data_IF_159369011347
#
_entry.id   IF_159369011347
#
_cell.length_a   1.000
_cell.length_b   1.000
_cell.length_c   1.000
_cell.angle_alpha   90.00
_cell.angle_beta   90.00
_cell.angle_gamma   90.00
#
_symmetry.space_group_name_H-M   'P 1'
#
loop_
_entity.id
_entity.type
_entity.pdbx_description
1 polymer ?
#
# COMPACT_ATOMS: atom_id res chain seq x y z
N UNK A 1 -124.31 23.75 -17.61
CA UNK A 1 -124.98 22.43 -18.23
C UNK A 1 -123.28 22.04 -17.83
N UNK A 2 -123.02 20.95 -17.09
CA UNK A 2 -121.65 19.86 -16.82
C UNK A 2 -120.68 20.32 -17.63
N UNK A 3 -119.08 20.30 -16.30
CA UNK A 3 -119.18 19.41 -15.06
C UNK A 3 -117.64 19.33 -15.06
N UNK A 4 -117.13 19.20 -13.22
CA UNK A 4 -116.02 19.02 -13.43
C UNK A 4 -114.78 19.32 -13.27
N UNK A 5 -114.09 19.43 -11.78
CA UNK A 5 -112.73 19.80 -11.60
C UNK A 5 -111.66 18.03 -11.19
N UNK A 6 -110.61 18.49 -10.60
CA UNK A 6 -109.34 18.27 -11.37
C UNK A 6 -108.74 16.46 -10.69
N UNK A 7 -107.82 16.27 -10.38
CA UNK A 7 -106.20 16.61 -10.83
C UNK A 7 -105.24 15.78 -11.45
N UNK A 8 -104.21 15.99 -11.53
CA UNK A 8 -102.37 15.66 -11.05
C UNK A 8 -101.68 15.58 -11.98
N UNK A 9 -100.29 16.12 -11.34
CA UNK A 9 -98.91 15.96 -12.02
C UNK A 9 -98.55 14.37 -12.24
N UNK A 10 -97.46 14.57 -13.03
CA UNK A 10 -96.16 13.52 -12.94
C UNK A 10 -95.65 13.50 -14.28
N UNK A 11 -94.69 13.81 -14.32
CA UNK A 11 -93.66 12.52 -15.56
C UNK A 11 -93.17 13.23 -16.57
N UNK A 12 -92.25 14.12 -16.44
CA UNK A 12 -91.23 14.22 -17.83
C UNK A 12 -90.49 12.71 -18.01
N UNK A 13 -90.70 11.48 -18.62
CA UNK A 13 -89.67 10.63 -19.81
C UNK A 13 -88.58 11.32 -19.62
N UNK A 14 -87.59 10.38 -19.25
CA UNK A 14 -86.01 10.45 -19.07
C UNK A 14 -85.47 10.19 -20.86
N UNK A 15 -84.56 11.35 -21.86
CA UNK A 15 -84.20 11.37 -22.33
C UNK A 15 -82.94 9.91 -22.38
N UNK A 16 -83.33 9.34 -23.12
CA UNK A 16 -82.66 7.60 -23.81
C UNK A 16 -81.32 8.18 -23.43
N UNK A 17 -80.87 7.29 -22.54
CA UNK A 17 -79.34 7.45 -23.20
C UNK A 17 -78.84 6.26 -23.93
N UNK A 18 -78.50 6.91 -25.69
CA UNK A 18 -77.95 6.12 -26.49
C UNK A 18 -76.55 5.27 -26.12
N UNK A 19 -76.76 4.10 -26.13
CA UNK A 19 -75.29 3.20 -26.13
C UNK A 19 -73.84 4.02 -25.93
N UNK A 20 -73.43 3.98 -24.82
CA UNK A 20 -72.08 4.39 -24.40
C UNK A 20 -71.51 3.56 -25.09
N UNK A 21 -71.16 3.96 -26.87
CA UNK A 21 -69.59 3.11 -27.16
C UNK A 21 -68.50 2.68 -26.74
N UNK A 22 -67.54 1.84 -26.94
CA UNK A 22 -66.76 1.12 -26.65
C UNK A 22 -65.42 1.58 -26.46
N UNK A 23 -65.82 3.39 -25.71
CA UNK A 23 -64.57 4.10 -25.21
C UNK A 23 -63.37 3.54 -24.48
N UNK A 24 -64.07 2.66 -23.02
CA UNK A 24 -63.60 1.85 -22.04
C UNK A 24 -62.63 1.26 -22.36
N UNK A 25 -62.53 0.20 -23.54
CA UNK A 25 -61.71 -0.84 -23.22
C UNK A 25 -60.40 -0.83 -23.43
N UNK A 26 -60.48 0.06 -24.69
CA UNK A 26 -58.42 0.90 -24.62
C UNK A 26 -58.33 0.67 -23.51
N UNK A 27 -58.71 2.25 -22.95
CA UNK A 27 -57.82 2.96 -22.10
C UNK A 27 -57.83 1.59 -20.47
N UNK A 28 -58.30 0.95 -20.19
CA UNK A 28 -57.33 -0.19 -19.41
C UNK A 28 -56.43 -1.00 -20.32
N UNK A 29 -56.97 -1.51 -21.11
CA UNK A 29 -55.42 -1.75 -21.91
C UNK A 29 -54.18 -1.45 -21.65
N UNK A 30 -54.59 0.45 -22.56
CA UNK A 30 -53.11 1.39 -22.45
C UNK A 30 -52.55 1.43 -21.11
N UNK A 31 -53.62 1.68 -20.34
CA UNK A 31 -53.33 2.11 -18.65
C UNK A 31 -52.36 0.54 -18.09
N UNK A 32 -52.78 -0.64 -18.38
CA UNK A 32 -52.32 -1.68 -18.12
C UNK A 32 -50.95 -2.01 -18.92
N UNK A 33 -50.94 -1.40 -20.07
CA UNK A 33 -49.67 -2.02 -20.72
C UNK A 33 -48.72 -0.88 -20.30
N UNK A 34 -49.03 0.47 -20.08
CA UNK A 34 -47.85 1.45 -19.71
C UNK A 34 -47.54 1.78 -18.27
N UNK A 35 -48.52 0.80 -17.25
CA UNK A 35 -47.91 1.39 -15.84
C UNK A 35 -46.64 0.37 -15.47
N UNK A 36 -46.53 -0.43 -16.02
CA UNK A 36 -45.53 -1.40 -15.71
C UNK A 36 -43.99 -1.10 -16.36
N UNK A 37 -44.10 -1.06 -17.28
CA UNK A 37 -42.66 -0.36 -18.14
C UNK A 37 -42.53 0.36 -17.99
N UNK A 38 -43.49 1.48 -17.68
CA UNK A 38 -43.03 3.02 -16.74
C UNK A 38 -42.63 3.26 -15.36
N UNK A 39 -42.94 2.34 -14.72
CA UNK A 39 -42.42 1.74 -13.45
C UNK A 39 -41.05 1.36 -13.61
N UNK A 40 -41.19 -0.47 -14.02
CA UNK A 40 -39.37 -0.27 -14.43
C UNK A 40 -38.24 0.50 -15.24
N UNK A 41 -38.78 1.24 -15.67
CA UNK A 41 -38.23 2.07 -16.56
C UNK A 41 -37.77 3.53 -15.54
N UNK A 42 -38.39 4.06 -14.39
CA UNK A 42 -37.99 4.96 -13.69
C UNK A 42 -37.47 3.85 -12.23
N UNK A 43 -37.34 3.23 -12.06
CA UNK A 43 -36.63 2.35 -11.37
C UNK A 43 -35.10 1.96 -12.30
N UNK A 44 -34.98 1.76 -13.17
CA UNK A 44 -34.00 1.23 -13.61
C UNK A 44 -33.05 2.80 -14.15
N UNK A 45 -33.66 4.05 -14.32
CA UNK A 45 -33.09 5.31 -14.76
C UNK A 45 -32.76 5.72 -13.14
N UNK A 46 -33.61 5.43 -12.09
CA UNK A 46 -33.20 5.54 -10.61
C UNK A 46 -31.51 4.69 -10.42
N UNK A 47 -31.71 3.15 -10.83
CA UNK A 47 -30.26 2.82 -10.85
C UNK A 47 -29.04 3.11 -11.52
N UNK A 48 -29.59 3.44 -12.71
CA UNK A 48 -28.57 4.17 -13.29
C UNK A 48 -27.96 5.67 -12.85
N UNK A 49 -29.06 6.41 -11.99
CA UNK A 49 -28.49 7.59 -11.46
C UNK A 49 -27.29 7.36 -9.94
N UNK A 50 -27.86 6.05 -9.43
CA UNK A 50 -27.54 6.33 -7.98
C UNK A 50 -26.25 5.24 -7.85
N UNK A 51 -26.04 4.10 -8.57
CA UNK A 51 -25.62 3.22 -8.57
C UNK A 51 -24.14 3.05 -9.96
N UNK A 52 -24.63 4.02 -10.70
CA UNK A 52 -24.05 4.47 -12.47
C UNK A 52 -22.63 4.95 -12.01
N UNK A 53 -22.27 5.75 -10.37
CA UNK A 53 -21.21 6.57 -10.34
C UNK A 53 -20.20 6.11 -9.36
N UNK A 54 -20.94 5.00 -8.36
CA UNK A 54 -20.40 4.23 -6.90
C UNK A 54 -19.54 3.37 -7.43
N UNK A 55 -18.87 3.62 -6.03
CA UNK A 55 -17.79 1.50 -5.73
C UNK A 55 -18.76 1.13 -5.21
N UNK A 56 -20.51 0.90 -6.22
CA UNK A 56 -21.01 -0.35 -6.02
C UNK A 56 -20.10 -1.83 -6.68
N UNK A 57 -20.18 -2.77 -5.88
CA UNK A 57 -19.42 -4.08 -6.34
C UNK A 57 -20.61 -4.72 -7.12
N UNK A 58 -21.22 -5.67 -7.48
CA UNK A 58 -21.58 -6.21 -8.08
C UNK A 58 -22.79 -6.54 -7.70
N UNK A 59 -22.86 -6.99 -6.47
CA UNK A 59 -24.03 -7.79 -5.60
C UNK A 59 -24.75 -6.33 -5.24
N UNK A 60 -24.17 -5.43 -5.31
CA UNK A 60 -25.16 -4.40 -5.11
C UNK A 60 -25.64 -3.73 -5.93
N UNK A 61 -26.03 -4.06 -7.25
CA UNK A 61 -26.37 -3.73 -8.59
C UNK A 61 -27.46 -5.14 -8.56
N UNK A 62 -27.01 -6.42 -8.33
CA UNK A 62 -28.06 -7.03 -8.31
C UNK A 62 -28.98 -6.94 -7.34
N UNK A 63 -28.72 -6.85 -6.32
CA UNK A 63 -29.43 -6.55 -4.75
C UNK A 63 -30.09 -5.28 -5.80
N UNK A 64 -29.97 -4.21 -6.08
CA UNK A 64 -30.87 -3.03 -6.77
C UNK A 64 -32.06 -3.23 -7.80
N UNK A 65 -31.68 -4.33 -8.45
CA UNK A 65 -32.04 -5.28 -9.92
C UNK A 65 -33.42 -6.20 -8.91
N UNK A 66 -32.90 -6.83 -8.18
CA UNK A 66 -33.85 -7.91 -7.44
C UNK A 66 -34.76 -7.27 -6.36
N UNK A 67 -34.64 -6.29 -5.82
CA UNK A 67 -35.36 -5.91 -4.95
C UNK A 67 -36.32 -5.00 -5.86
N UNK A 68 -36.27 -4.33 -6.92
CA UNK A 68 -36.72 -3.41 -8.16
C UNK A 68 -37.74 -4.20 -8.68
N UNK A 69 -37.02 -5.69 -8.96
CA UNK A 69 -38.09 -7.01 -9.94
C UNK A 69 -39.06 -7.22 -8.39
N UNK A 70 -38.97 -7.31 -7.28
CA UNK A 70 -39.98 -7.49 -6.18
C UNK A 70 -41.29 -6.60 -6.07
N UNK A 71 -40.50 -5.49 -6.19
CA UNK A 71 -41.48 -3.99 -6.23
C UNK A 71 -42.06 -4.07 -7.42
N UNK A 72 -42.03 -4.30 -8.42
CA UNK A 72 -42.40 -4.15 -9.96
C UNK A 72 -43.53 -5.70 -9.72
N UNK A 73 -42.84 -6.16 -9.17
CA UNK A 73 -44.39 -7.73 -8.84
C UNK A 73 -45.16 -7.16 -8.14
N UNK A 74 -45.88 -5.89 -7.13
CA UNK A 74 -46.80 -5.27 -6.99
C UNK A 74 -47.22 -4.39 -7.69
N UNK A 75 -46.62 -3.66 -8.57
CA UNK A 75 -47.23 -2.60 -9.54
C UNK A 75 -48.25 -3.30 -10.24
N UNK A 76 -48.73 -4.32 -10.92
CA UNK A 76 -49.65 -5.10 -11.62
C UNK A 76 -51.10 -5.13 -10.79
N UNK A 77 -50.65 -5.21 -9.55
CA UNK A 77 -52.15 -5.44 -8.61
C UNK A 77 -53.23 -4.74 -8.69
N UNK A 78 -53.19 -3.61 -8.59
CA UNK A 78 -54.11 -2.69 -8.35
C UNK A 78 -54.82 -2.23 -10.33
N UNK A 79 -54.33 -2.95 -11.20
CA UNK A 79 -54.56 -2.81 -12.70
C UNK A 79 -54.99 -4.04 -12.36
N UNK A 80 -54.86 -5.54 -12.17
CA UNK A 80 -55.38 -6.44 -12.35
C UNK A 80 -57.06 -6.63 -11.47
N UNK A 81 -56.88 -6.02 -10.15
CA UNK A 81 -58.20 -5.62 -9.41
C UNK A 81 -59.15 -4.88 -10.44
N UNK A 82 -58.46 -3.94 -10.59
CA UNK A 82 -59.29 -3.12 -11.28
C UNK A 82 -59.66 -3.65 -13.34
N UNK A 83 -59.17 -4.51 -13.94
CA UNK A 83 -59.47 -5.12 -14.48
C UNK A 83 -60.32 -6.02 -14.22
N UNK A 84 -60.29 -6.83 -13.55
CA UNK A 84 -61.36 -7.86 -12.66
C UNK A 84 -62.88 -7.38 -12.39
N UNK A 85 -62.99 -5.97 -11.55
CA UNK A 85 -64.07 -4.91 -11.14
C UNK A 85 -64.63 -4.52 -12.15
N UNK A 86 -63.81 -4.42 -13.84
CA UNK A 86 -64.31 -4.23 -15.09
C UNK A 86 -65.05 -5.23 -16.55
N UNK A 87 -64.79 -7.03 -15.56
CA UNK A 87 -64.88 -7.65 -15.85
C UNK A 87 -63.78 -7.72 -17.51
N UNK A 88 -62.92 -7.18 -17.03
CA UNK A 88 -62.04 -7.29 -18.74
C UNK A 88 -60.61 -7.49 -18.27
N UNK A 89 -60.25 -8.67 -17.81
CA UNK A 89 -59.18 -9.33 -17.29
C UNK A 89 -58.30 -9.83 -18.00
N UNK A 90 -58.83 -10.52 -19.00
CA UNK A 90 -58.13 -10.85 -20.46
C UNK A 90 -57.48 -9.49 -20.94
N UNK A 91 -58.17 -8.21 -21.12
CA UNK A 91 -56.91 -6.94 -21.40
C UNK A 91 -55.93 -6.80 -20.32
N UNK A 92 -56.62 -6.66 -19.42
CA UNK A 92 -55.33 -6.47 -18.21
C UNK A 92 -53.99 -7.06 -18.29
N UNK A 93 -54.56 -8.59 -18.69
CA UNK A 93 -53.61 -9.69 -18.63
C UNK A 93 -52.75 -9.30 -19.72
N UNK A 94 -53.03 -9.00 -20.79
CA UNK A 94 -52.09 -8.83 -22.16
C UNK A 94 -51.32 -7.64 -21.93
N UNK A 95 -52.19 -6.80 -21.40
CA UNK A 95 -51.30 -5.22 -21.10
C UNK A 95 -50.22 -6.08 -20.50
N UNK A 96 -50.57 -6.14 -18.95
CA UNK A 96 -48.99 -6.76 -18.27
C UNK A 96 -48.41 -7.50 -18.96
N UNK A 97 -48.37 -8.58 -19.52
CA UNK A 97 -47.54 -9.56 -20.15
C UNK A 97 -46.49 -9.13 -21.33
N UNK A 98 -47.30 -8.08 -22.19
CA UNK A 98 -46.98 -6.93 -22.63
C UNK A 98 -45.64 -6.32 -22.37
N UNK A 99 -46.16 -5.18 -21.05
CA UNK A 99 -45.41 -4.26 -20.15
C UNK A 99 -44.44 -5.21 -19.61
N UNK A 100 -43.97 -6.33 -19.49
CA UNK A 100 -43.40 -7.32 -18.67
C UNK A 100 -42.47 -7.75 -19.54
N UNK A 101 -42.59 -8.04 -20.70
CA UNK A 101 -41.59 -8.18 -21.55
C UNK A 101 -41.13 -6.94 -22.01
N UNK A 102 -41.43 -6.16 -22.48
CA UNK A 102 -40.97 -4.23 -22.14
C UNK A 102 -39.95 -4.20 -21.34
N UNK A 103 -40.35 -4.23 -20.08
CA UNK A 103 -39.48 -4.60 -18.57
C UNK A 103 -38.21 -5.14 -18.94
N UNK A 104 -38.88 -6.33 -19.23
CA UNK A 104 -37.22 -7.11 -19.32
C UNK A 104 -36.15 -6.95 -20.41
N UNK A 105 -36.61 -6.04 -21.64
CA UNK A 105 -36.18 -5.98 -22.71
C UNK A 105 -35.20 -4.65 -22.41
N UNK A 106 -35.39 -3.91 -21.22
CA UNK A 106 -35.35 -2.38 -20.78
C UNK A 106 -34.15 -3.11 -20.06
N UNK A 107 -33.88 -4.13 -19.29
CA UNK A 107 -32.87 -4.59 -18.41
C UNK A 107 -30.96 -4.69 -18.93
N UNK A 108 -30.83 -5.34 -20.10
CA UNK A 108 -30.20 -5.12 -21.09
C UNK A 108 -29.23 -3.17 -21.23
N UNK A 109 -30.55 -2.64 -21.49
CA UNK A 109 -30.19 -1.05 -21.88
C UNK A 109 -29.86 -0.36 -20.76
N UNK A 110 -30.08 -0.81 -19.38
CA UNK A 110 -29.65 -0.10 -17.92
C UNK A 110 -28.63 -0.63 -17.64
N UNK A 111 -28.05 -2.12 -17.71
CA UNK A 111 -27.05 -2.71 -17.64
C UNK A 111 -25.69 -1.85 -18.56
N UNK A 112 -26.34 -1.52 -19.95
CA UNK A 112 -25.17 -0.77 -20.77
C UNK A 112 -24.76 0.83 -20.78
N UNK A 113 -25.74 1.22 -19.94
CA UNK A 113 -25.87 2.57 -19.41
C UNK A 113 -25.28 2.61 -18.25
N UNK A 114 -25.69 1.89 -17.62
CA UNK A 114 -24.68 1.81 -16.45
C UNK A 114 -22.72 1.82 -16.18
N UNK A 115 -22.87 0.78 -17.27
CA UNK A 115 -21.41 0.59 -18.35
C UNK A 115 -21.14 1.92 -18.42
N UNK A 116 -21.56 1.81 -19.40
CA UNK A 116 -21.18 3.44 -20.44
C UNK A 116 -20.68 4.97 -19.46
N UNK A 117 -21.77 5.03 -18.18
CA UNK A 117 -21.09 6.32 -16.91
C UNK A 117 -20.37 5.51 -16.44
N UNK A 118 -20.38 4.65 -16.01
CA UNK A 118 -18.76 4.42 -14.89
C UNK A 118 -17.76 4.45 -16.32
N UNK A 119 -17.55 3.55 -17.02
CA UNK A 119 -16.97 4.26 -17.51
C UNK A 119 -16.11 5.64 -18.31
N UNK A 120 -16.91 6.30 -18.80
CA UNK A 120 -17.28 7.41 -18.53
C UNK A 120 -16.59 8.24 -17.39
N UNK A 121 -17.19 8.26 -16.08
CA UNK A 121 -16.72 8.68 -14.77
C UNK A 121 -14.98 8.34 -15.01
N UNK A 122 -14.79 7.30 -15.37
CA UNK A 122 -13.23 6.89 -15.23
C UNK A 122 -12.58 7.13 -15.56
N UNK A 123 -12.98 7.72 -17.10
CA UNK A 123 -12.27 8.64 -18.06
C UNK A 123 -11.89 9.91 -17.72
N UNK A 124 -13.19 10.72 -17.20
CA UNK A 124 -13.14 11.79 -16.14
C UNK A 124 -11.82 11.77 -15.55
N UNK A 125 -12.01 10.89 -14.36
CA UNK A 125 -11.28 10.88 -13.26
C UNK A 125 -9.47 10.69 -13.69
N UNK A 126 -9.64 10.08 -14.81
CA UNK A 126 -8.03 10.21 -15.36
C UNK A 126 -7.51 11.25 -15.69
N UNK A 127 -8.42 11.68 -16.60
CA UNK A 127 -8.39 13.38 -17.50
C UNK A 127 -8.18 14.23 -16.40
N UNK A 128 -8.56 14.25 -15.05
CA UNK A 128 -8.51 15.36 -14.35
C UNK A 128 -7.04 15.12 -13.81
N UNK A 129 -6.77 13.56 -13.95
CA UNK A 129 -5.17 13.10 -12.60
C UNK A 129 -4.45 13.34 -14.01
N UNK A 130 -4.26 13.26 -15.02
CA UNK A 130 -3.44 14.01 -16.06
C UNK A 130 -3.34 15.50 -15.98
N UNK A 131 -3.97 16.29 -15.88
CA UNK A 131 -4.16 17.65 -15.59
C UNK A 131 -3.69 17.77 -14.06
N UNK A 132 -4.00 16.90 -13.76
CA UNK A 132 -2.59 17.06 -11.96
C UNK A 132 -1.37 16.65 -12.53
N UNK A 133 -1.00 16.16 -13.24
CA UNK A 133 -0.02 15.61 -13.78
C UNK A 133 0.63 16.72 -14.45
N UNK A 134 0.09 17.31 -15.00
CA UNK A 134 0.58 18.36 -16.09
C UNK A 134 0.81 20.12 -14.97
N UNK A 135 -0.07 20.04 -13.72
CA UNK A 135 0.29 20.69 -12.73
C UNK A 135 1.37 20.52 -11.73
N UNK A 136 1.80 19.33 -11.68
CA UNK A 136 3.44 18.71 -11.04
C UNK A 136 4.60 19.44 -11.63
N UNK A 137 4.00 18.88 -13.38
CA UNK A 137 5.15 19.53 -14.14
C UNK A 137 5.73 21.00 -14.48
N UNK A 138 4.98 22.14 -13.85
CA UNK A 138 4.60 23.31 -13.98
C UNK A 138 6.02 24.12 -12.49
N UNK A 139 6.25 22.65 -11.60
CA UNK A 139 6.64 23.26 -10.54
C UNK A 139 5.68 24.15 -9.62
N UNK A 140 4.87 24.59 -10.02
CA UNK A 140 4.01 25.83 -9.48
C UNK A 140 3.56 25.06 -7.89
N UNK A 141 4.32 25.21 -6.75
CA UNK A 141 3.45 24.59 -5.72
C UNK A 141 2.26 25.11 -4.76
N UNK A 142 2.10 26.43 -5.33
CA UNK A 142 0.33 26.86 -4.90
C UNK A 142 -0.49 26.07 -5.57
N UNK A 143 -0.34 25.87 -7.04
CA UNK A 143 -1.42 25.18 -8.11
C UNK A 143 -1.46 23.77 -7.47
N UNK A 144 -0.33 23.40 -6.67
CA UNK A 144 -0.32 21.94 -6.66
C UNK A 144 -0.75 21.98 -5.39
N UNK A 145 -0.69 22.39 -4.56
CA UNK A 145 -1.73 22.77 -3.18
C UNK A 145 -3.01 22.62 -3.41
N UNK A 146 -3.29 23.61 -4.33
CA UNK A 146 -4.75 23.69 -4.34
C UNK A 146 -5.83 22.66 -5.32
N UNK A 147 -5.21 22.06 -6.30
CA UNK A 147 -5.34 21.06 -7.62
C UNK A 147 -5.41 19.48 -6.69
N UNK A 148 -4.45 19.19 -5.55
CA UNK A 148 -4.23 18.54 -4.90
C UNK A 148 -5.56 17.38 -4.15
N UNK A 149 -6.29 18.49 -3.83
CA UNK A 149 -7.64 18.40 -2.18
C UNK A 149 -8.97 18.03 -3.61
N UNK A 150 -8.31 18.83 -4.98
CA UNK A 150 -9.57 18.73 -6.21
C UNK A 150 -9.85 17.65 -6.55
N UNK A 151 -8.72 16.76 -6.16
CA UNK A 151 -8.98 15.20 -7.33
C UNK A 151 -9.99 14.39 -6.63
N UNK A 152 -10.63 13.82 -7.94
CA UNK A 152 -12.26 12.83 -7.22
C UNK A 152 -11.49 11.99 -6.22
N UNK A 153 -12.66 11.80 -6.13
CA UNK A 153 -13.22 10.81 -4.87
C UNK A 153 -11.95 10.85 -3.43
N UNK A 154 -11.51 12.12 -3.31
CA UNK A 154 -10.89 12.87 -1.89
C UNK A 154 -9.47 11.59 -1.95
N UNK A 155 -8.68 11.42 -2.74
CA UNK A 155 -7.52 11.22 -2.65
C UNK A 155 -7.01 11.67 -1.85
N UNK A 156 -5.73 10.75 -0.92
CA UNK A 156 -4.98 11.45 0.30
C UNK A 156 -3.60 11.75 -0.74
N UNK A 157 -3.40 12.45 0.33
CA UNK A 157 -1.44 13.03 -0.27
C UNK A 157 -0.81 12.06 -0.23
N UNK A 158 -0.59 10.83 0.35
CA UNK A 158 0.79 9.58 0.06
C UNK A 158 0.25 9.08 -1.16
N UNK A 159 -1.35 8.34 -1.22
CA UNK A 159 -2.08 7.80 -2.50
C UNK A 159 -1.66 8.68 -3.84
N UNK A 160 -2.09 9.94 -3.53
CA UNK A 160 -1.22 10.94 -4.86
C UNK A 160 -0.10 10.76 -5.45
N UNK A 161 0.54 10.73 -4.46
CA UNK A 161 1.93 11.02 -4.35
C UNK A 161 2.26 9.23 -5.28
N UNK A 162 1.72 8.32 -4.44
CA UNK A 162 2.03 7.10 -5.45
C UNK A 162 1.83 6.89 -6.64
N UNK A 163 0.49 7.84 -7.04
CA UNK A 163 0.57 7.18 -8.16
C UNK A 163 0.88 8.01 -9.53
N UNK A 164 1.69 9.08 -8.58
CA UNK A 164 2.48 10.02 -9.59
C UNK A 164 3.74 9.44 -10.22
N UNK A 165 4.29 8.46 -9.25
CA UNK A 165 5.28 8.17 -9.00
C UNK A 165 5.46 6.24 -9.45
N UNK A 166 4.34 5.83 -10.55
CA UNK A 166 3.68 4.89 -11.92
C UNK A 166 2.88 3.64 -10.57
N UNK A 167 2.10 4.00 -9.41
CA UNK A 167 1.34 3.84 -8.76
C UNK A 167 0.21 3.48 -9.36
N UNK A 168 -0.96 3.04 -8.88
CA UNK A 168 -2.32 2.64 -9.22
C UNK A 168 -3.08 4.30 -9.01
N UNK A 169 -3.59 4.69 -9.88
CA UNK A 169 -4.38 5.91 -9.42
C UNK A 169 -6.12 5.66 -9.19
N UNK A 170 -6.72 5.42 -10.00
CA UNK A 170 -7.97 4.77 -9.63
C UNK A 170 -8.11 3.36 -9.98
N UNK A 171 -9.07 2.85 -9.33
CA UNK A 171 -9.61 1.28 -10.18
C UNK A 171 -10.88 1.38 -10.79
N UNK A 172 -10.65 0.90 -12.27
CA UNK A 172 -12.11 0.86 -12.54
C UNK A 172 -12.33 -1.01 -12.76
N UNK A 173 -13.32 -1.07 -11.60
CA UNK A 173 -14.41 -2.35 -11.15
C UNK A 173 -15.21 -2.91 -12.44
N UNK A 174 -14.26 -3.57 -13.69
CA UNK A 174 -15.48 -4.22 -14.42
C UNK A 174 -15.43 -5.20 -14.26
N UNK A 175 -17.25 -5.15 -14.69
CA UNK A 175 -17.74 -6.33 -13.93
C UNK A 175 -17.58 -7.73 -14.09
N UNK A 176 -17.14 -8.22 -12.78
CA UNK A 176 -17.40 -9.87 -12.53
C UNK A 176 -16.21 -9.92 -12.33
N UNK A 177 -14.92 -10.08 -13.13
CA UNK A 177 -13.54 -10.89 -12.76
C UNK A 177 -12.46 -10.54 -12.84
N UNK A 178 -12.07 -8.85 -13.01
CA UNK A 178 -10.76 -8.26 -12.92
C UNK A 178 -11.25 -6.74 -12.68
N UNK A 179 -9.98 -6.38 -11.76
CA UNK A 179 -10.60 -4.66 -11.86
C UNK A 179 -9.03 -4.55 -12.56
N UNK A 180 -9.27 -3.65 -13.52
CA UNK A 180 -8.80 -2.70 -14.24
C UNK A 180 -7.99 -1.62 -13.60
N UNK A 181 -7.25 -1.66 -13.30
CA UNK A 181 -6.46 -0.07 -12.90
C UNK A 181 -5.86 1.17 -13.66
N UNK A 182 -5.86 1.96 -13.66
CA UNK A 182 -5.67 3.02 -14.53
C UNK A 182 -4.37 3.89 -13.64
N UNK A 183 -2.99 3.30 -14.20
CA UNK A 183 -1.60 3.72 -13.91
C UNK A 183 -1.49 4.79 -14.41
N UNK A 184 -1.00 5.78 -13.65
CA UNK A 184 -0.35 7.30 -13.85
C UNK A 184 0.70 7.01 -14.95
N UNK A 185 1.14 8.12 -15.74
CA UNK A 185 2.44 8.05 -15.92
C UNK A 185 3.42 8.66 -15.05
N UNK A 186 4.40 7.66 -14.54
CA UNK A 186 5.49 7.42 -14.21
C UNK A 186 6.61 8.83 -13.93
N UNK A 187 6.38 9.74 -12.90
CA UNK A 187 6.99 10.80 -13.25
C UNK A 187 8.62 10.89 -12.66
N UNK A 188 9.75 11.43 -13.22
CA UNK A 188 10.94 11.84 -12.40
C UNK A 188 10.95 12.03 -11.51
N UNK A 189 12.43 11.47 -10.72
CA UNK A 189 12.06 11.95 -8.97
C UNK A 189 12.05 13.19 -8.83
N UNK A 190 12.92 14.18 -9.60
CA UNK A 190 12.58 15.56 -9.48
C UNK A 190 11.21 16.35 -9.31
N UNK A 191 10.37 15.86 -10.43
CA UNK A 191 8.55 16.26 -10.49
C UNK A 191 8.04 15.76 -8.98
N UNK A 192 8.53 14.10 -8.69
CA UNK A 192 8.20 14.05 -7.38
C UNK A 192 8.55 14.47 -5.72
N UNK A 193 9.85 15.03 -6.09
CA UNK A 193 10.39 15.95 -5.05
C UNK A 193 9.47 17.39 -4.81
N UNK A 194 9.16 17.94 -6.18
CA UNK A 194 8.37 18.96 -6.11
C UNK A 194 7.03 19.04 -5.30
N UNK A 195 6.37 18.05 -5.72
CA UNK A 195 5.16 17.69 -5.37
C UNK A 195 5.17 17.43 -3.92
N UNK A 196 5.94 16.41 -3.59
CA UNK A 196 6.36 16.22 -1.87
C UNK A 196 6.65 17.79 -0.98
N UNK A 197 7.44 18.66 -1.70
CA UNK A 197 7.58 19.64 -1.07
C UNK A 197 6.08 20.76 -1.01
N UNK A 198 5.35 20.45 -1.95
CA UNK A 198 4.12 21.11 -1.98
C UNK A 198 2.71 20.76 -1.04
N UNK A 199 3.21 19.44 -0.90
CA UNK A 199 2.55 18.80 0.02
C UNK A 199 2.82 19.13 1.76
N UNK A 200 4.03 18.66 2.04
CA UNK A 200 4.75 19.58 2.81
C UNK A 200 4.30 20.53 3.43
N UNK A 201 4.13 21.12 2.71
CA UNK A 201 4.31 22.94 3.17
C UNK A 201 3.09 23.32 3.05
N UNK A 202 2.17 22.68 2.67
CA UNK A 202 -0.02 22.71 2.87
C UNK A 202 0.22 21.95 3.97
N UNK A 203 -1.37 22.71 4.49
CA UNK A 203 -2.42 22.17 5.44
C UNK A 203 -2.82 20.50 5.42
N UNK A 204 -1.92 19.58 5.52
CA UNK A 204 -2.48 18.29 5.60
C UNK A 204 -1.64 17.96 7.11
N UNK A 205 -2.33 16.85 7.33
CA UNK A 205 -1.80 16.44 9.17
C UNK A 205 -0.42 15.96 8.66
N UNK A 206 0.32 15.89 10.05
CA UNK A 206 1.70 15.76 10.07
C UNK A 206 1.76 14.08 9.64
N UNK A 207 1.37 13.35 9.99
CA UNK A 207 1.09 11.58 9.46
C UNK A 207 1.12 11.97 8.26
N UNK A 208 -0.05 12.37 7.07
CA UNK A 208 -0.08 12.02 6.09
C UNK A 208 0.98 13.11 5.14
N UNK A 209 1.75 13.95 5.68
CA UNK A 209 2.99 14.41 5.41
C UNK A 209 4.41 13.61 5.45
N UNK A 210 4.43 12.99 6.53
CA UNK A 210 5.22 11.70 6.69
C UNK A 210 5.09 10.42 6.03
N UNK A 211 4.06 10.04 5.71
CA UNK A 211 3.33 9.00 4.82
C UNK A 211 4.09 9.25 3.28
N UNK A 212 3.62 11.10 2.86
CA UNK A 212 3.84 11.17 1.65
C UNK A 212 5.43 10.91 1.37
N UNK A 213 6.29 11.28 2.14
CA UNK A 213 7.67 11.71 2.33
C UNK A 213 8.23 10.13 2.23
N UNK A 214 7.67 9.17 3.15
CA UNK A 214 8.09 7.79 2.91
C UNK A 214 7.56 6.88 1.50
N UNK A 215 6.84 7.57 1.11
CA UNK A 215 6.69 6.97 -0.44
C UNK A 215 7.32 7.72 -1.29
N UNK A 216 7.72 8.35 -1.17
CA UNK A 216 9.07 9.20 -2.03
C UNK A 216 10.36 8.56 -1.68
N UNK A 217 10.52 8.26 -0.66
CA UNK A 217 11.80 7.40 -0.22
C UNK A 217 11.68 5.67 -1.03
N UNK A 218 10.19 5.39 -0.72
CA UNK A 218 10.75 4.06 -1.76
C UNK A 218 10.64 4.22 -2.86
N UNK A 219 10.60 4.97 -3.41
CA UNK A 219 10.94 5.22 -5.08
C UNK A 219 12.24 5.52 -5.49
N UNK A 220 12.65 6.84 -4.51
CA UNK A 220 14.28 6.99 -4.66
C UNK A 220 14.84 5.99 -4.09
N UNK A 221 14.95 5.10 -3.53
CA UNK A 221 15.51 3.63 -3.46
C UNK A 221 14.90 2.36 -4.43
N UNK A 222 14.12 2.33 -5.50
CA UNK A 222 13.79 1.68 -6.39
C UNK A 222 14.54 1.88 -7.88
N UNK A 223 14.84 3.33 -7.45
CA UNK A 223 15.49 3.92 -8.82
C UNK A 223 16.84 4.23 -8.47
N UNK A 224 17.43 3.50 -7.36
CA UNK A 224 18.89 3.90 -6.87
C UNK A 224 19.35 5.41 -7.09
N UNK A 225 18.55 6.27 -6.64
CA UNK A 225 18.83 7.81 -6.58
C UNK A 225 19.62 8.42 -4.93
N UNK A 226 20.29 7.85 -4.27
CA UNK A 226 21.37 8.12 -3.38
C UNK A 226 21.39 9.81 -3.05
N UNK A 227 21.87 10.27 -3.95
CA UNK A 227 21.79 11.46 -4.41
C UNK A 227 20.84 12.60 -3.83
N UNK A 228 19.72 11.97 -4.23
CA UNK A 228 18.12 12.87 -3.59
C UNK A 228 17.88 12.85 -2.45
N UNK A 229 18.83 12.08 -1.50
CA UNK A 229 18.32 11.68 -0.26
C UNK A 229 18.45 13.20 1.05
N UNK A 230 19.64 14.00 0.65
CA UNK A 230 19.38 15.25 1.34
C UNK A 230 18.60 16.28 1.14
N UNK A 231 17.59 16.29 0.01
CA UNK A 231 16.36 16.78 -0.26
C UNK A 231 15.25 16.27 0.67
N UNK A 232 15.50 15.16 -0.21
CA UNK A 232 14.20 14.65 1.20
C UNK A 232 14.56 14.36 2.47
N UNK A 233 15.61 14.36 3.33
CA UNK A 233 15.76 14.46 4.48
C UNK A 233 15.38 15.59 5.03
N UNK A 234 16.03 17.19 4.22
CA UNK A 234 15.68 18.25 4.45
C UNK A 234 13.31 18.38 4.43
N UNK A 235 12.65 17.97 3.71
CA UNK A 235 11.65 17.39 3.74
C UNK A 235 11.02 17.34 4.96
N UNK A 236 11.80 15.99 5.41
CA UNK A 236 11.30 15.31 6.71
C UNK A 236 11.25 16.30 7.82
N UNK A 237 12.50 16.46 8.01
CA UNK A 237 13.15 18.19 9.13
C UNK A 237 11.93 18.75 9.49
N UNK A 238 11.12 19.25 8.04
CA UNK A 238 9.68 20.19 7.77
C UNK A 238 8.42 19.47 8.83
N UNK A 239 8.94 18.02 8.49
CA UNK A 239 7.35 17.89 9.17
C UNK A 239 7.36 17.86 11.01
N UNK A 240 8.97 18.08 11.49
CA UNK A 240 9.25 17.92 12.82
C UNK A 240 8.65 19.14 13.86
N UNK A 241 8.15 19.39 14.94
CA UNK A 241 7.47 20.19 15.88
C UNK A 241 8.80 21.10 16.40
N UNK A 242 10.12 20.73 16.82
CA UNK A 242 11.25 21.17 17.54
C UNK A 242 12.06 20.12 16.67
N UNK A 243 13.31 21.38 16.33
CA UNK A 243 14.62 21.09 15.45
C UNK A 243 15.73 20.30 16.10
N UNK A 244 15.48 19.94 17.44
CA UNK A 244 16.47 18.91 18.27
C UNK A 244 16.19 18.01 18.19
N UNK A 245 15.34 17.41 17.21
CA UNK A 245 15.00 16.13 16.89
C UNK A 245 15.92 15.23 15.80
N UNK A 246 16.94 16.12 15.12
CA UNK A 246 17.81 16.12 14.02
C UNK A 246 19.05 15.01 14.60
N UNK A 247 19.11 13.92 15.37
CA UNK A 247 19.72 12.91 15.71
C UNK A 247 18.58 12.02 15.84
N UNK A 248 17.51 12.27 16.13
CA UNK A 248 16.84 11.60 16.65
C UNK A 248 16.54 10.27 15.69
N UNK A 249 16.47 8.93 15.82
CA UNK A 249 16.12 7.72 14.95
C UNK A 249 15.19 8.45 13.89
N UNK A 250 15.38 7.86 12.61
CA UNK A 250 14.32 8.45 11.79
C UNK A 250 13.57 6.98 12.12
N UNK A 251 12.20 7.20 12.61
CA UNK A 251 11.66 5.65 12.68
C UNK A 251 10.36 5.93 11.64
N UNK A 252 9.47 5.19 11.17
CA UNK A 252 8.24 5.18 10.20
C UNK A 252 6.90 5.43 11.30
N UNK A 253 6.27 6.04 10.24
CA UNK A 253 5.41 6.95 11.08
C UNK A 253 4.07 5.98 11.22
N UNK A 254 3.25 6.11 12.43
CA UNK A 254 2.02 4.85 12.68
C UNK A 254 1.07 5.16 11.56
N UNK A 255 1.28 5.41 9.91
CA UNK A 255 -0.12 5.85 9.35
C UNK A 255 -1.09 5.04 9.16
N UNK A 256 -2.11 5.34 9.51
CA UNK A 256 -2.90 4.02 8.97
C UNK A 256 -4.21 4.20 8.04
N UNK A 257 -3.86 5.55 6.98
CA UNK A 257 -4.85 5.45 6.08
C UNK A 257 -4.35 4.63 5.18
N UNK A 258 -5.01 5.06 3.71
CA UNK A 258 -4.46 4.45 2.19
C UNK A 258 -3.37 5.50 2.29
N UNK A 259 -2.12 4.44 1.65
CA UNK A 259 -1.00 4.74 0.40
C UNK A 259 -0.81 4.24 -1.07
N UNK A 260 -2.28 3.35 -1.21
CA UNK A 260 -2.19 2.68 -2.72
C UNK A 260 -1.63 1.61 -2.64
N UNK A 261 -1.10 1.66 -3.79
CA UNK A 261 -0.63 -0.11 -4.07
C UNK A 261 1.36 0.31 -3.14
N UNK A 262 1.40 1.53 -3.01
CA UNK A 262 2.60 1.94 -2.58
C UNK A 262 2.49 1.65 -1.06
N UNK A 263 2.82 0.55 -0.74
CA UNK A 263 3.32 -0.06 0.70
C UNK A 263 3.98 1.03 1.37
N UNK A 264 3.59 2.27 1.88
CA UNK A 264 5.07 3.04 2.68
C UNK A 264 5.56 2.02 3.22
N UNK A 265 7.13 2.58 3.30
CA UNK A 265 8.01 2.15 3.74
C UNK A 265 7.96 1.42 4.91
N UNK A 266 7.78 0.69 5.35
CA UNK A 266 7.72 0.07 7.24
C UNK A 266 8.82 0.82 7.80
N UNK A 267 9.54 0.54 7.43
CA UNK A 267 10.92 0.92 7.89
C UNK A 267 11.98 2.36 7.41
N UNK A 268 12.04 2.89 7.72
CA UNK A 268 12.67 3.93 6.35
C UNK A 268 14.72 3.67 6.47
N UNK A 269 14.67 3.09 7.71
CA UNK A 269 16.10 2.37 7.80
C UNK A 269 16.39 1.64 6.81
N UNK A 270 15.70 0.79 6.50
CA UNK A 270 15.56 -0.44 6.31
C UNK A 270 15.96 -0.49 4.42
N UNK A 271 14.97 0.33 4.18
CA UNK A 271 14.69 0.82 2.63
C UNK A 271 15.64 1.75 1.82
N UNK A 272 16.77 2.66 3.02
CA UNK A 272 18.09 2.95 2.49
C UNK A 272 18.71 2.46 2.50
N UNK A 273 19.24 1.55 3.78
CA UNK A 273 20.81 0.86 4.28
C UNK A 273 20.77 -0.41 3.71
N UNK A 274 20.13 -1.15 3.25
CA UNK A 274 19.82 -1.99 2.61
C UNK A 274 19.95 -1.74 1.13
N UNK A 275 19.64 -1.00 0.57
CA UNK A 275 19.14 -0.98 -1.06
C UNK A 275 20.81 -0.11 -1.38
N UNK A 276 21.50 0.70 -0.92
CA UNK A 276 22.40 2.29 -1.09
C UNK A 276 23.64 1.92 -0.39
N UNK A 277 23.22 0.81 0.61
CA UNK A 277 24.66 0.54 1.22
C UNK A 277 25.37 1.49 2.09
N UNK A 278 26.81 1.98 1.44
CA UNK A 278 27.82 2.76 1.80
C UNK A 278 27.49 4.07 1.23
N UNK A 279 26.41 4.61 0.04
CA UNK A 279 25.99 5.54 -0.51
C UNK A 279 24.83 6.27 0.64
N UNK A 280 24.24 4.75 0.56
CA UNK A 280 22.95 5.26 1.54
C UNK A 280 23.29 5.82 2.94
N UNK A 281 24.75 4.98 3.79
CA UNK A 281 24.96 5.26 5.11
C UNK A 281 25.23 6.92 5.32
N UNK A 282 26.24 7.69 4.00
CA UNK A 282 27.08 8.62 4.09
C UNK A 282 25.92 9.64 3.66
N UNK A 283 24.52 8.97 2.74
CA UNK A 283 23.26 10.23 2.65
C UNK A 283 22.92 10.44 4.17
N UNK A 284 22.63 9.17 5.02
CA UNK A 284 22.18 9.04 6.26
C UNK A 284 22.71 10.45 7.00
N UNK A 285 24.09 9.87 7.49
CA UNK A 285 24.88 10.52 8.31
C UNK A 285 25.44 12.10 7.73
N UNK A 286 25.32 12.24 6.43
CA UNK A 286 24.88 14.02 6.45
C UNK A 286 23.68 14.65 6.52
N UNK A 287 22.52 13.40 6.18
CA UNK A 287 21.39 14.38 6.90
C UNK A 287 21.47 14.06 8.17
N UNK A 288 22.22 14.27 8.92
CA UNK A 288 22.53 14.18 10.61
C UNK A 288 21.81 13.02 11.18
N UNK A 289 21.02 12.17 10.76
CA UNK A 289 20.15 11.45 11.70
C UNK A 289 20.78 10.04 12.54
N UNK A 290 20.52 9.91 13.35
CA UNK A 290 20.82 8.63 14.34
C UNK A 290 20.05 7.48 14.00
N UNK A 291 20.76 6.58 14.89
CA UNK A 291 20.33 5.21 14.77
C UNK A 291 19.52 4.63 16.23
N UNK A 292 18.61 4.15 16.20
CA UNK A 292 18.00 3.69 17.27
C UNK A 292 18.77 1.84 17.36
N UNK A 293 18.37 1.69 18.33
CA UNK A 293 19.37 0.14 18.31
C UNK A 293 18.88 -0.91 17.36
N UNK A 294 17.71 -1.23 17.35
CA UNK A 294 17.36 -2.13 15.60
C UNK A 294 17.99 -1.64 14.87
N UNK A 295 18.18 -0.16 14.22
CA UNK A 295 18.92 0.47 13.19
C UNK A 295 20.50 0.34 13.15
N UNK A 296 21.22 0.23 14.28
CA UNK A 296 22.47 0.08 14.26
C UNK A 296 23.07 -1.31 13.74
N UNK A 297 22.44 -2.46 14.08
CA UNK A 297 22.45 -3.66 13.25
C UNK A 297 22.19 -3.21 11.95
N UNK A 298 21.09 -3.16 11.19
CA UNK A 298 21.07 -2.62 9.87
C UNK A 298 22.09 -1.86 9.46
N UNK A 299 22.72 -0.67 10.26
CA UNK A 299 23.87 0.25 9.54
C UNK A 299 25.07 -0.64 9.63
N UNK A 300 25.67 -1.31 10.23
CA UNK A 300 26.37 -2.29 10.47
C UNK A 300 26.49 -2.90 9.09
N UNK A 301 25.54 -3.86 8.88
CA UNK A 301 25.12 -4.82 8.04
C UNK A 301 25.01 -4.11 6.41
N UNK A 302 24.99 -2.82 6.16
CA UNK A 302 25.12 -1.77 5.23
C UNK A 302 26.21 -1.86 4.77
N UNK A 303 27.51 -1.75 5.26
CA UNK A 303 28.65 -1.36 5.37
C UNK A 303 29.46 -2.21 4.05
N UNK A 304 29.88 -1.41 3.04
CA UNK A 304 31.13 -2.19 2.22
C UNK A 304 31.88 -1.83 1.65
N UNK A 305 32.95 -0.83 2.79
CA UNK A 305 33.96 0.00 2.65
C UNK A 305 35.04 -0.33 4.18
N UNK A 306 35.76 -0.03 3.82
CA UNK A 306 36.76 0.12 5.27
C UNK A 306 36.76 1.52 5.80
N UNK A 307 36.63 2.61 4.60
CA UNK A 307 36.66 4.05 4.99
C UNK A 307 34.83 4.15 5.50
N UNK A 308 33.42 3.62 5.22
CA UNK A 308 32.39 3.81 5.66
C UNK A 308 32.79 3.24 7.04
N UNK A 309 33.22 1.94 6.79
CA UNK A 309 33.37 1.47 8.28
C UNK A 309 33.59 3.00 9.73
N UNK A 310 34.90 3.24 9.35
CA UNK A 310 35.41 4.61 10.04
C UNK A 310 34.59 5.38 10.12
N UNK A 311 34.12 5.93 9.57
CA UNK A 311 32.92 7.05 9.10
C UNK A 311 31.97 6.47 10.13
N UNK A 312 31.30 5.51 10.25
CA UNK A 312 30.20 5.13 10.54
C UNK A 312 30.39 5.13 12.23
N UNK A 313 31.54 4.31 12.76
CA UNK A 313 32.39 4.45 14.24
C UNK A 313 32.53 5.60 14.34
N UNK A 314 33.06 6.22 14.05
CA UNK A 314 33.59 7.98 14.22
C UNK A 314 32.02 8.91 14.77
N UNK A 315 31.50 8.38 14.04
CA UNK A 315 29.68 8.93 13.91
C UNK A 315 29.17 8.79 15.22
N UNK A 316 29.09 7.54 15.39
CA UNK A 316 28.39 7.08 16.79
C UNK A 316 29.62 5.93 17.21
N UNK A 317 30.08 6.23 18.74
CA UNK A 317 30.65 5.53 19.36
C UNK A 317 30.18 4.04 19.80
N UNK A 318 28.59 4.06 19.77
CA UNK A 318 28.04 2.95 20.24
C UNK A 318 28.57 1.81 19.20
N UNK A 319 28.72 2.17 17.79
CA UNK A 319 29.57 0.79 16.77
C UNK A 319 30.30 0.34 17.20
N UNK A 320 31.66 0.73 18.06
CA UNK A 320 32.71 0.52 18.03
C UNK A 320 32.32 -0.20 19.50
N UNK A 321 31.62 -0.21 20.07
CA UNK A 321 31.02 -0.86 21.29
C UNK A 321 30.52 -2.43 20.90
N UNK A 322 29.41 -2.07 19.79
CA UNK A 322 28.50 -3.57 19.89
C UNK A 322 29.87 -4.16 18.76
N UNK A 323 31.26 -3.88 18.26
CA UNK A 323 31.83 -4.54 17.69
C UNK A 323 32.79 -5.57 18.68
N UNK A 324 33.13 -4.54 19.72
CA UNK A 324 34.03 -4.65 20.54
C UNK A 324 33.82 -5.31 21.67
N UNK A 325 32.45 -5.16 22.19
CA UNK A 325 31.64 -5.08 23.51
C UNK A 325 30.32 -6.46 23.23
N UNK A 326 29.97 -6.01 22.55
CA UNK A 326 28.52 -6.77 21.59
C UNK A 326 29.06 -8.45 21.66
N UNK A 327 27.69 -9.13 22.33
CA UNK A 327 27.87 -10.68 22.31
C UNK A 327 28.13 -11.85 20.65
N UNK A 328 27.41 -10.67 20.10
CA UNK A 328 27.17 -11.22 18.55
C UNK A 328 27.25 -10.63 17.77
N UNK A 329 27.29 -9.19 17.70
CA UNK A 329 26.74 -7.95 16.73
C UNK A 329 27.95 -8.34 16.13
N UNK A 330 28.89 -7.52 16.31
CA UNK A 330 30.31 -7.66 15.18
C UNK A 330 30.30 -9.34 14.29
N UNK A 331 29.87 -10.00 15.20
CA UNK A 331 30.03 -11.82 14.07
C UNK A 331 28.83 -11.60 13.58
N UNK A 332 28.26 -11.15 13.49
CA UNK A 332 26.60 -11.28 12.56
C UNK A 332 27.06 -10.47 11.57
N UNK A 333 27.29 -9.46 11.45
CA UNK A 333 27.94 -8.18 10.70
C UNK A 333 28.86 -9.21 9.70
N UNK A 334 29.64 -9.97 10.52
CA UNK A 334 30.71 -10.57 9.31
C UNK A 334 29.96 -11.83 8.89
N UNK A 335 28.98 -12.72 9.40
CA UNK A 335 28.17 -13.37 8.80
C UNK A 335 27.38 -13.27 8.19
N UNK A 336 26.48 -11.96 7.93
CA UNK A 336 25.65 -10.97 6.86
C UNK A 336 26.38 -11.06 5.66
N UNK A 337 28.03 -10.09 5.98
CA UNK A 337 28.83 -10.24 4.72
C UNK A 337 29.17 -11.60 3.97
N UNK A 338 29.79 -12.48 4.98
CA UNK A 338 30.20 -13.92 4.17
C UNK A 338 29.61 -14.41 3.27
N UNK A 339 28.15 -14.16 3.41
CA UNK A 339 26.90 -14.41 2.34
C UNK A 339 27.38 -14.44 0.91
N UNK A 340 27.72 -12.26 0.54
CA UNK A 340 27.89 -11.93 -0.23
C UNK A 340 29.49 -11.79 -1.06
N UNK A 341 30.32 -11.99 0.03
CA UNK A 341 31.73 -11.99 -0.56
C UNK A 341 31.87 -12.45 -1.49
N UNK A 342 32.05 -13.75 -2.09
CA UNK A 342 32.03 -14.30 -3.10
C UNK A 342 31.85 -13.77 -4.76
N UNK A 343 30.74 -13.23 -4.06
CA UNK A 343 29.98 -12.49 -5.13
C UNK A 343 30.38 -11.09 -5.61
N UNK A 344 31.16 -10.61 -4.42
CA UNK A 344 31.77 -9.24 -4.23
C UNK A 344 32.87 -9.59 -4.42
N UNK A 345 33.62 -10.17 -4.54
CA UNK A 345 35.06 -10.52 -5.55
C UNK A 345 34.85 -10.63 -6.83
N UNK A 346 33.81 -11.60 -6.94
CA UNK A 346 33.94 -11.58 -8.82
C UNK A 346 33.03 -10.22 -9.62
N UNK A 347 32.24 -9.67 -9.13
CA UNK A 347 31.28 -8.76 -9.75
C UNK A 347 31.81 -7.54 -9.20
N UNK A 348 32.60 -7.27 -8.34
CA UNK A 348 33.03 -6.17 -8.05
C UNK A 348 34.25 -5.68 -8.96
N UNK A 349 34.58 -3.93 -8.90
CA UNK A 349 35.21 -3.84 -9.46
C UNK A 349 37.07 -3.94 -8.79
N UNK A 350 37.32 -4.09 -7.30
CA UNK A 350 38.14 -4.14 -7.18
C UNK A 350 38.26 -4.90 -5.91
N UNK A 351 38.35 -6.64 -6.21
CA UNK A 351 38.47 -7.36 -5.07
C UNK A 351 39.04 -7.06 -3.72
N UNK A 352 40.19 -5.99 -3.61
CA UNK A 352 40.56 -5.76 -2.22
C UNK A 352 39.65 -5.04 -1.28
N UNK A 353 38.54 -4.10 -1.80
CA UNK A 353 37.74 -3.61 -0.90
C UNK A 353 36.91 -4.47 0.29
N UNK A 354 36.63 -5.62 -0.47
CA UNK A 354 35.46 -6.40 0.65
C UNK A 354 36.46 -7.15 1.49
N UNK A 355 37.87 -7.55 0.94
CA UNK A 355 39.22 -7.95 2.20
C UNK A 355 39.55 -6.94 2.90
N UNK A 356 40.09 -6.00 2.58
CA UNK A 356 40.40 -5.04 3.51
C UNK A 356 38.82 -4.60 4.54
N UNK A 357 37.30 -4.70 4.63
CA UNK A 357 36.74 -4.15 5.08
C UNK A 357 36.64 -5.32 6.24
N UNK A 358 36.57 -6.89 5.38
CA UNK A 358 36.90 -8.00 6.76
C UNK A 358 37.84 -7.81 7.51
N UNK A 359 39.56 -7.30 6.81
CA UNK A 359 39.95 -7.36 8.26
C UNK A 359 39.38 -5.81 9.12
N UNK A 360 39.07 -4.85 8.15
CA UNK A 360 39.21 -3.36 9.32
C UNK A 360 37.93 -3.76 10.70
N UNK A 361 36.85 -4.68 10.12
CA UNK A 361 35.70 -5.39 10.91
C UNK A 361 36.67 -6.50 12.00
N UNK A 362 37.48 -7.06 12.06
CA UNK A 362 38.27 -7.59 12.80
C UNK A 362 39.32 -6.94 13.67
N UNK A 363 39.64 -5.96 13.18
CA UNK A 363 40.69 -5.13 13.72
C UNK A 363 39.78 -4.23 14.76
N UNK A 364 38.47 -4.16 14.70
CA UNK A 364 37.95 -3.08 15.92
C UNK A 364 36.49 -4.41 16.70
N UNK A 365 37.28 -5.43 16.55
CA UNK A 365 36.97 -6.15 17.38
C UNK A 365 35.95 -7.45 17.10
N UNK A 366 35.56 -7.01 16.25
CA UNK A 366 34.37 -8.33 15.48
C UNK A 366 35.09 -9.74 15.61
N UNK A 367 34.59 -10.59 16.42
CA UNK A 367 35.07 -11.96 16.56
C UNK A 367 33.67 -13.33 15.83
N UNK A 368 34.43 -13.58 14.61
CA UNK A 368 33.57 -14.41 13.82
C UNK A 368 33.44 -16.07 13.97
N UNK A 369 34.17 -16.08 15.92
CA UNK A 369 33.41 -17.13 16.36
C UNK A 369 32.34 -16.86 17.49
N UNK A 370 31.98 -16.10 17.71
CA UNK A 370 31.03 -15.32 18.49
C UNK A 370 29.44 -15.35 17.53
N UNK A 371 29.49 -15.91 16.63
CA UNK A 371 28.33 -15.70 15.70
C UNK A 371 26.77 -16.45 16.39
N UNK A 372 25.85 -16.29 16.74
CA UNK A 372 24.67 -16.93 17.48
C UNK A 372 24.19 -18.04 15.95
N UNK A 373 24.35 -17.27 15.04
CA UNK A 373 23.88 -18.04 13.62
C UNK A 373 24.31 -19.48 13.35
N UNK A 374 23.59 -20.42 13.01
CA UNK A 374 23.55 -21.90 12.37
C UNK A 374 24.67 -22.12 11.61
N UNK A 375 25.00 -20.96 11.12
CA UNK A 375 26.92 -21.17 10.59
C UNK A 375 27.35 -20.48 10.77
N UNK A 376 28.93 -20.56 11.03
CA UNK A 376 29.81 -19.54 10.91
C UNK A 376 30.50 -18.75 9.94
N UNK A 377 30.47 -17.47 9.88
CA UNK A 377 31.13 -16.91 9.06
C UNK A 377 32.33 -17.47 7.88
N UNK A 378 32.95 -18.22 8.60
CA UNK A 378 34.36 -18.95 8.14
C UNK A 378 33.66 -20.20 6.97
N UNK A 379 32.40 -20.95 7.63
CA UNK A 379 32.05 -21.99 6.94
C UNK A 379 31.08 -21.05 5.42
N UNK A 380 30.24 -20.26 5.74
CA UNK A 380 29.50 -19.88 4.80
C UNK A 380 30.43 -19.00 3.28
N UNK A 381 31.36 -18.79 3.69
CA UNK A 381 32.31 -17.85 2.64
C UNK A 381 33.11 -19.34 1.83
N UNK A 382 33.31 -20.27 2.49
CA UNK A 382 34.31 -21.56 2.19
C UNK A 382 33.10 -22.01 1.27
N UNK A 383 31.68 -22.43 1.59
CA UNK A 383 30.77 -22.87 1.05
C UNK A 383 29.76 -22.35 -0.15
N UNK A 384 30.39 -20.95 -0.09
CA UNK A 384 30.35 -19.82 -1.18
C UNK A 384 31.20 -20.04 -1.90
N UNK A 385 32.35 -19.85 -1.88
CA UNK A 385 33.98 -20.14 -2.82
C UNK A 385 33.37 -21.44 -3.06
N UNK A 386 32.98 -22.75 -2.66
CA UNK A 386 33.36 -23.60 -3.47
C UNK A 386 31.89 -24.26 -4.30
N UNK A 387 30.66 -23.18 -4.20
CA UNK A 387 29.96 -23.41 -5.22
C UNK A 387 29.84 -21.88 -6.20
N UNK A 388 30.80 -21.39 -6.18
CA UNK A 388 30.94 -20.90 -7.08
C UNK A 388 31.36 -21.36 -8.69
N UNK A 389 31.14 -20.90 -9.69
CA UNK A 389 31.34 -21.26 -10.77
C UNK A 389 32.81 -19.89 -11.27
N UNK A 390 33.73 -20.91 -11.52
CA UNK A 390 34.75 -19.39 -11.86
C UNK A 390 34.60 -19.32 -13.23
N UNK A 391 34.66 -18.27 -13.62
CA UNK A 391 34.54 -17.73 -14.95
C UNK A 391 35.67 -16.80 -15.38
N UNK A 392 36.69 -17.73 -16.12
CA UNK A 392 37.96 -18.00 -16.78
C UNK A 392 39.17 -17.97 -15.50
N UNK A 393 40.01 -17.92 -15.83
CA UNK A 393 40.90 -18.28 -14.70
C UNK A 393 41.08 -16.86 -14.54
N UNK A 394 40.63 -17.34 -12.55
CA UNK A 394 40.65 -16.11 -11.83
C UNK A 394 42.10 -15.06 -11.66
N UNK A 395 41.86 -13.77 -11.59
CA UNK A 395 42.60 -13.03 -11.06
C UNK A 395 43.98 -13.45 -10.26
N UNK A 396 45.29 -12.73 -9.85
CA UNK A 396 46.10 -12.86 -9.08
C UNK A 396 45.39 -11.68 -7.73
N UNK A 397 44.78 -11.02 -8.00
CA UNK A 397 44.42 -10.17 -7.24
C UNK A 397 43.24 -10.56 -6.35
N UNK A 398 42.02 -11.29 -7.47
CA UNK A 398 41.25 -12.22 -6.35
C UNK A 398 41.51 -13.24 -5.54
N UNK A 399 42.16 -14.12 -6.12
CA UNK A 399 42.77 -15.04 -5.30
C UNK A 399 43.46 -14.54 -3.90
N UNK A 400 44.38 -13.84 -4.13
CA UNK A 400 45.16 -12.80 -2.87
C UNK A 400 44.25 -12.05 -2.26
N UNK A 401 43.21 -11.81 -2.46
CA UNK A 401 41.83 -11.19 -1.80
C UNK A 401 40.97 -12.21 -0.83
N UNK A 402 40.62 -13.58 -1.27
CA UNK A 402 40.07 -14.69 -0.91
C UNK A 402 40.49 -15.22 0.15
N UNK A 403 42.11 -15.20 -0.14
CA UNK A 403 42.98 -15.75 1.02
C UNK A 403 42.97 -14.75 2.15
N UNK A 404 43.02 -13.49 2.14
CA UNK A 404 42.72 -12.86 3.26
C UNK A 404 41.47 -13.08 4.13
N UNK A 405 40.34 -12.98 3.56
CA UNK A 405 39.21 -12.79 3.89
C UNK A 405 39.21 -14.63 4.50
N UNK A 406 39.57 -15.73 3.87
CA UNK A 406 39.79 -16.63 4.24
C UNK A 406 40.51 -16.70 6.01
N UNK A 407 41.85 -16.03 5.60
CA UNK A 407 42.35 -16.09 7.03
C UNK A 407 41.77 -15.48 8.24
N UNK A 408 41.41 -14.15 7.90
CA UNK A 408 40.55 -13.19 8.90
C UNK A 408 39.30 -13.76 9.39
N UNK A 409 38.44 -14.88 8.34
CA UNK A 409 37.49 -15.50 8.98
C UNK A 409 37.66 -16.41 10.08
N UNK A 410 38.55 -17.50 9.36
CA UNK A 410 38.42 -18.86 9.87
C UNK A 410 40.11 -18.82 11.01
N UNK A 411 40.08 -18.54 11.82
CA UNK A 411 40.92 -18.09 12.79
C UNK A 411 41.80 -19.64 13.41
N UNK A 412 42.56 -20.08 13.45
CA UNK A 412 43.35 -21.25 13.99
C UNK A 412 42.56 -21.51 15.46
N UNK A 413 42.14 -22.91 15.80
CA UNK A 413 41.41 -23.35 17.05
C UNK A 413 42.49 -22.89 18.40
N UNK A 414 43.33 -22.58 18.17
CA UNK A 414 44.27 -22.48 19.02
C UNK A 414 44.51 -20.81 20.34
N UNK A 415 43.76 -19.75 19.60
CA UNK A 415 44.23 -18.31 19.64
C UNK A 415 42.88 -18.10 20.73
N UNK A 416 42.97 -18.20 21.87
CA UNK A 416 41.94 -17.53 22.78
C UNK A 416 42.60 -16.33 23.18
N UNK A 417 42.24 -15.03 23.71
CA UNK A 417 42.27 -14.05 24.26
C UNK A 417 43.39 -13.88 24.82
N UNK A 418 44.75 -13.07 24.14
CA UNK A 418 45.83 -12.61 25.04
C UNK A 418 45.22 -11.04 25.08
N UNK A 419 44.15 -11.03 25.82
CA UNK A 419 43.73 -9.98 26.78
C UNK A 419 44.00 -10.02 28.12
N UNK A 420 45.01 -10.84 28.50
CA UNK A 420 45.35 -10.49 30.01
C UNK A 420 45.95 -9.70 30.77
N UNK A 421 45.14 -8.82 31.27
CA UNK A 421 45.72 -7.23 32.47
C UNK A 421 46.77 -8.37 33.50
N UNK A 422 47.74 -7.82 33.29
CA UNK A 422 49.29 -8.26 33.98
C UNK A 422 48.47 -7.25 34.95
N UNK A 423 48.32 -8.12 36.34
CA UNK A 423 48.54 -7.66 37.65
C UNK A 423 48.39 -8.91 38.60
N UNK A 424 49.91 -9.56 39.08
CA UNK A 424 50.45 -9.07 40.47
C UNK A 424 49.81 -9.34 41.67
N UNK A 425 49.34 -11.27 41.53
CA UNK A 425 50.68 -11.76 42.44
C UNK A 425 50.12 -11.10 44.02
N UNK A 426 49.43 -12.10 44.36
CA UNK A 426 50.17 -12.75 45.80
C UNK A 426 49.41 -13.85 47.05
N UNK A 427 49.66 -14.99 47.37
CA UNK A 427 49.53 -15.88 47.68
C UNK A 427 49.01 -16.57 49.12
N UNK A 428 48.42 -17.50 49.17
CA UNK A 428 48.44 -18.61 49.97
C UNK A 428 46.93 -18.24 51.47
N UNK A 429 46.14 -19.25 51.38
CA UNK A 429 46.16 -20.22 52.33
C UNK A 429 45.39 -21.47 52.38
N UNK A 430 45.73 -22.15 52.82
CA UNK A 430 45.03 -24.00 53.56
C UNK A 430 43.39 -23.19 54.05
N UNK A 431 42.14 -24.20 53.31
CA UNK A 431 42.65 -25.66 54.14
C UNK A 431 41.51 -26.46 53.60
N UNK A 432 41.60 -28.05 54.00
CA UNK A 432 40.95 -29.18 53.69
C UNK A 432 39.94 -28.82 54.35
N UNK A 433 38.88 -29.76 53.78
CA UNK A 433 37.52 -29.78 54.43
C UNK A 433 36.54 -30.72 53.71
N UNK A 434 36.55 -31.89 54.20
CA UNK A 434 35.73 -33.16 53.23
C UNK A 434 34.20 -33.15 54.19
N UNK A 435 33.15 -33.78 53.77
CA UNK A 435 31.67 -34.37 54.14
C UNK A 435 30.82 -33.32 54.40
N UNK A 436 29.61 -33.22 54.16
CA UNK A 436 28.97 -34.58 54.29
C UNK A 436 27.45 -34.48 53.30
N UNK A 437 26.71 -34.99 53.11
CA UNK A 437 25.52 -35.31 52.56
C UNK A 437 23.91 -34.57 53.59
N UNK A 438 23.01 -34.15 52.84
CA UNK A 438 21.97 -34.06 52.93
C UNK A 438 20.68 -33.91 52.10
N UNK A 439 19.65 -34.78 51.45
CA UNK A 439 18.31 -34.47 51.25
C UNK A 439 17.58 -32.87 51.33
N UNK A 440 16.57 -32.82 50.53
CA UNK A 440 15.24 -33.05 50.76
C UNK A 440 14.49 -31.55 49.84
N UNK A 441 13.88 -31.94 48.65
CA UNK A 441 12.67 -31.58 48.63
C UNK A 441 11.76 -30.68 49.73
N UNK A 442 10.89 -29.95 48.95
CA UNK A 442 9.96 -29.62 49.52
C UNK A 442 9.37 -28.25 48.74
N UNK A 443 7.86 -28.33 47.79
CA UNK A 443 7.02 -27.80 47.45
C UNK A 443 7.03 -26.32 47.96
N UNK A 444 6.08 -25.63 46.84
CA UNK A 444 4.97 -24.75 46.67
C UNK A 444 5.44 -23.00 47.20
N UNK A 445 5.29 -22.36 46.02
CA UNK A 445 4.06 -21.02 45.60
C UNK A 445 4.03 -20.87 44.67
#
# INVERSE_FOLDING_TARGET
MAGSVPPASNDLPPSSPGPTGPRNNRTVFWVALAAYPLAALAWLIWVVLTRGTEAADVWDYSDAVLTGAIVALLVPLPVLIWGGLSRRIGQALLGVTIGAVIAVLALPLSLHLVHARRTQAFEDKKARYAEFVATVRSHDHARIRKALPALPDGLSAPKALCALGGGATYTFERWLWFDDHAYGEALPSADLLEAAAAIVDGAWTRQDKQATLLVLLHYLSERDEPALFPRWAGLWRRTLEQADAARTPLLASDYRGDTGTCSAAREPADTVLKRWHDAGLRAWLQAGFGFSEEQRDLALRAVRSKPMLQQLTAADPEFAAMLNEGRSEGADALSHLSYELSELLDRGPDPAVPAELVGALREAGADPRRSEHARKPCAVFELSESERRPTVADSAARIAAATRIHQALCPPDGLAQTGKTADGGDANHHRAGTSETADADSERR
#
